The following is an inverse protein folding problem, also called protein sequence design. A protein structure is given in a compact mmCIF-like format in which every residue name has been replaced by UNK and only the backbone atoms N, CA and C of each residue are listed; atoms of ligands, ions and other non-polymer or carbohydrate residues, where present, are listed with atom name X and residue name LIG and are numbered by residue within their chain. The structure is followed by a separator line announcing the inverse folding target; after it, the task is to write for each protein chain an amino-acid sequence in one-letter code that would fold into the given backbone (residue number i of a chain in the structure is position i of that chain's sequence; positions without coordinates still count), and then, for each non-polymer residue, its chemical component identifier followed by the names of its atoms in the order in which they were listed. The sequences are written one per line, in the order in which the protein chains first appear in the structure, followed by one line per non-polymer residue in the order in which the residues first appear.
data_IF_938317944770
#
_entry.id   IF_938317944770
#
_cell.length_a   1.000
_cell.length_b   1.000
_cell.length_c   1.000
_cell.angle_alpha   90.00
_cell.angle_beta   90.00
_cell.angle_gamma   90.00
#
_symmetry.space_group_name_H-M   'P 1'
#
loop_
_entity.id
_entity.type
_entity.pdbx_description
1 polymer ?
#
# COMPACT_ATOMS: atom_id res chain seq x y z
N UNK A 1 -10.15 15.71 -4.72
CA UNK A 1 -10.18 17.53 -4.65
C UNK A 1 -8.22 17.46 -3.98
N UNK A 2 -7.23 16.66 -4.19
CA UNK A 2 -5.76 16.96 -3.40
C UNK A 2 -4.86 17.07 -4.56
N UNK A 3 -4.95 17.32 -5.68
CA UNK A 3 -3.89 16.94 -6.21
C UNK A 3 -3.81 17.69 -7.79
N UNK A 4 -4.83 18.50 -8.31
CA UNK A 4 -4.57 18.48 -9.67
C UNK A 4 -4.28 19.83 -10.00
N UNK A 5 -3.44 20.23 -9.45
CA UNK A 5 -2.12 21.26 -10.17
C UNK A 5 -1.17 20.67 -10.92
N UNK A 6 -0.68 19.33 -11.07
CA UNK A 6 -0.07 19.60 -12.03
C UNK A 6 0.26 17.65 -12.61
N UNK A 7 0.54 17.85 -13.58
CA UNK A 7 0.28 16.47 -13.95
C UNK A 7 1.27 15.39 -14.00
N UNK A 8 2.34 16.04 -13.99
CA UNK A 8 3.91 15.32 -13.60
C UNK A 8 3.53 14.29 -11.42
N UNK A 9 2.22 14.89 -10.91
CA UNK A 9 2.47 14.61 -9.18
C UNK A 9 1.14 13.75 -9.78
N UNK A 10 0.33 14.01 -10.14
CA UNK A 10 -0.91 13.29 -10.74
C UNK A 10 -0.13 11.61 -11.00
N UNK A 11 0.68 11.61 -11.83
CA UNK A 11 1.09 10.16 -12.56
C UNK A 11 1.95 9.70 -11.36
N UNK A 12 2.95 10.60 -10.64
CA UNK A 12 3.41 10.05 -9.54
C UNK A 12 2.85 8.98 -8.33
N UNK A 13 1.34 9.94 -7.85
CA UNK A 13 0.52 9.48 -7.11
C UNK A 13 -0.13 7.61 -7.65
N UNK A 14 -0.55 8.08 -8.95
CA UNK A 14 -1.25 6.94 -9.81
C UNK A 14 -0.18 5.50 -9.60
N UNK A 15 0.94 5.62 -10.34
CA UNK A 15 2.22 4.70 -10.33
C UNK A 15 2.54 4.03 -8.71
N UNK A 16 2.17 5.15 -7.64
CA UNK A 16 2.46 4.75 -6.37
C UNK A 16 1.21 4.17 -5.70
N UNK A 17 0.29 4.40 -6.12
CA UNK A 17 -1.16 3.63 -5.52
C UNK A 17 -1.19 2.26 -6.25
N UNK A 18 -0.85 2.02 -7.97
CA UNK A 18 -1.04 0.75 -8.22
C UNK A 18 -0.31 -0.11 -8.05
N UNK A 19 1.26 0.62 -8.13
CA UNK A 19 2.22 -0.40 -7.49
C UNK A 19 1.96 -0.84 -5.69
N UNK A 20 1.53 -0.15 -5.27
CA UNK A 20 0.72 -0.89 -3.70
C UNK A 20 -0.04 -2.08 -3.73
N UNK A 21 -1.11 -1.12 -4.49
CA UNK A 21 -2.50 -2.38 -4.53
C UNK A 21 -1.82 -3.72 -4.69
N UNK A 22 -1.28 -3.80 -6.17
CA UNK A 22 -0.46 -4.69 -6.91
C UNK A 22 0.17 -5.68 -5.96
N UNK A 23 1.10 -5.01 -5.30
CA UNK A 23 2.14 -5.75 -4.09
C UNK A 23 1.12 -6.26 -2.86
N UNK A 24 0.28 -5.21 -2.60
CA UNK A 24 -0.57 -5.37 -1.34
C UNK A 24 -1.78 -6.93 -1.82
N UNK A 25 -2.28 -6.77 -2.95
CA UNK A 25 -2.82 -8.09 -3.29
C UNK A 25 -2.43 -9.40 -3.50
N UNK A 26 -1.34 -9.05 -4.01
CA UNK A 26 -0.41 -10.81 -4.35
C UNK A 26 -0.10 -11.26 -3.13
N UNK A 27 0.81 -10.46 -1.87
CA UNK A 27 1.00 -10.45 -0.88
C UNK A 27 0.01 -11.34 -0.04
N UNK A 28 -0.93 -10.62 -0.13
CA UNK A 28 -2.95 -11.10 0.60
C UNK A 28 -3.05 -12.27 0.47
N UNK A 29 -2.96 -12.62 -1.16
CA UNK A 29 -3.65 -14.01 -1.62
C UNK A 29 -2.69 -14.98 -1.18
N UNK A 30 -0.64 -15.13 -0.85
CA UNK A 30 0.31 -15.63 -0.62
C UNK A 30 -0.40 -15.87 0.83
N UNK A 31 -0.14 -14.74 1.89
CA UNK A 31 -0.53 -15.25 3.16
C UNK A 31 -1.97 -15.98 3.60
N UNK A 32 -3.00 -15.57 2.75
CA UNK A 32 -4.26 -16.64 2.55
C UNK A 32 -3.83 -17.72 2.40
N UNK A 33 -3.70 -18.15 1.30
CA UNK A 33 -3.20 -19.34 0.70
C UNK A 33 -2.17 -20.51 1.23
N UNK A 34 -1.28 -19.76 2.03
CA UNK A 34 0.23 -20.09 2.57
C UNK A 34 -0.11 -20.23 4.26
N UNK A 35 -0.46 -19.44 4.53
CA UNK A 35 -0.87 -19.93 5.87
C UNK A 35 -2.04 -19.67 6.44
N UNK A 36 -2.68 -18.97 6.72
CA UNK A 36 -4.57 -19.36 6.77
C UNK A 36 -5.22 -20.19 6.28
N UNK A 37 -4.60 -20.89 5.31
CA UNK A 37 -5.82 -22.16 4.71
C UNK A 37 -5.15 -23.14 5.12
N UNK A 38 -3.66 -23.77 5.24
CA UNK A 38 -3.43 -24.35 6.26
C UNK A 38 -3.24 -25.08 7.89
N UNK A 39 -3.56 -23.25 8.27
CA UNK A 39 -3.35 -23.87 9.56
C UNK A 39 -4.76 -23.62 10.00
N UNK A 40 -5.98 -23.52 8.86
CA UNK A 40 -7.37 -23.50 9.76
C UNK A 40 -7.72 -22.15 9.72
N UNK A 41 -7.01 -21.36 9.85
CA UNK A 41 -6.93 -20.23 10.71
C UNK A 41 -8.19 -18.61 10.08
N UNK A 42 -9.15 -19.21 9.23
CA UNK A 42 -9.90 -18.31 8.19
C UNK A 42 -10.38 -16.99 9.02
N UNK A 43 -10.67 -17.37 10.43
CA UNK A 43 -11.68 -16.03 11.13
C UNK A 43 -10.16 -14.86 11.45
N UNK A 44 -8.83 -15.15 10.89
CA UNK A 44 -7.79 -14.11 11.26
C UNK A 44 -7.64 -13.24 10.01
N UNK A 45 -8.86 -13.54 8.75
CA UNK A 45 -8.95 -13.04 7.45
C UNK A 45 -8.27 -11.73 7.46
N UNK A 46 -9.49 -11.10 8.42
CA UNK A 46 -9.70 -9.55 8.11
C UNK A 46 -8.72 -9.26 8.43
N UNK A 47 -7.75 -9.88 9.99
CA UNK A 47 -6.77 -8.80 10.63
C UNK A 47 -5.21 -8.93 9.91
N UNK A 48 -5.46 -10.35 9.21
CA UNK A 48 -3.80 -10.52 8.05
C UNK A 48 -4.36 -9.67 7.31
N UNK A 49 -4.74 -9.44 6.33
CA UNK A 49 -5.16 -8.84 5.45
C UNK A 49 -4.86 -7.00 5.75
N UNK A 50 -4.97 -6.50 6.76
CA UNK A 50 -4.92 -4.98 7.63
C UNK A 50 -3.59 -5.14 7.74
N UNK A 51 -2.72 -6.14 8.46
CA UNK A 51 -1.49 -5.96 8.86
C UNK A 51 -0.43 -6.33 7.59
N UNK A 52 -1.14 -7.41 6.46
CA UNK A 52 -0.11 -6.64 5.14
C UNK A 52 -0.36 -6.26 4.55
N UNK A 53 -1.31 -5.49 4.38
CA UNK A 53 -1.26 -3.91 3.41
C UNK A 53 -1.04 -3.06 4.34
N UNK A 54 -0.70 -2.83 6.06
CA UNK A 54 -0.06 -1.84 6.39
C UNK A 54 1.82 -2.07 6.22
N UNK A 55 1.90 -3.14 6.34
CA UNK A 55 3.72 -3.60 6.34
C UNK A 55 3.91 -2.53 4.68
N UNK A 56 3.39 -3.49 3.62
CA UNK A 56 3.74 -2.97 2.20
C UNK A 56 3.24 -1.45 1.84
N UNK A 57 2.56 -0.78 2.94
CA UNK A 57 2.11 0.57 2.40
C UNK A 57 3.57 1.61 2.77
N UNK A 58 3.93 0.70 4.46
CA UNK A 58 4.78 1.27 5.18
C UNK A 58 6.30 1.12 4.65
N UNK A 59 6.62 -0.14 4.11
CA UNK A 59 7.70 -0.63 2.79
C UNK A 59 7.41 1.08 1.79
N UNK A 60 6.69 0.71 1.30
CA UNK A 60 6.16 1.95 0.18
C UNK A 60 6.50 3.59 0.42
N UNK A 61 6.20 3.88 1.67
CA UNK A 61 6.28 5.27 2.38
C UNK A 61 8.20 5.08 2.53
N UNK A 62 8.69 4.12 2.91
CA UNK A 62 10.04 4.46 3.46
C UNK A 62 10.72 4.62 1.85
N UNK A 63 10.29 3.64 1.08
CA UNK A 63 10.94 3.75 -0.43
C UNK A 63 10.85 4.95 -1.25
N UNK A 64 9.88 5.87 -1.06
CA UNK A 64 9.28 7.17 -1.43
C UNK A 64 10.47 7.77 -1.01
N UNK A 65 10.17 7.44 0.35
CA UNK A 65 11.25 8.63 1.21
C UNK A 65 12.52 8.98 0.53
N UNK A 66 12.85 7.77 0.77
CA UNK A 66 14.70 7.60 0.16
C UNK A 66 14.64 7.93 -1.46
N UNK A 67 13.81 7.83 -2.63
CA UNK A 67 14.09 7.71 -3.49
C UNK A 67 13.78 9.44 -4.30
N UNK A 68 12.66 9.87 -3.10
CA UNK A 68 12.12 11.36 -3.89
C UNK A 68 11.56 12.26 -2.73
N UNK A 69 12.29 13.59 -1.64
CA UNK A 69 11.79 13.75 -0.86
C UNK A 69 10.24 14.46 -1.36
N UNK A 70 10.18 14.95 -2.59
CA UNK A 70 9.50 15.98 -3.03
C UNK A 70 8.28 15.41 -3.40
N UNK A 71 8.19 13.88 -3.92
CA UNK A 71 7.02 12.76 -3.87
C UNK A 71 6.58 12.84 -2.32
N UNK A 72 7.32 12.34 -1.66
CA UNK A 72 7.13 12.26 -0.28
C UNK A 72 6.16 13.29 0.55
N UNK A 73 6.54 14.99 0.00
CA UNK A 73 6.12 16.03 0.91
C UNK A 73 4.42 16.20 0.18
N UNK A 74 4.34 15.37 -0.99
CA UNK A 74 3.11 15.29 -1.72
C UNK A 74 1.96 14.11 -1.65
N UNK A 75 2.52 12.81 -1.33
CA UNK A 75 2.02 11.55 -0.86
C UNK A 75 1.91 11.36 0.01
N UNK A 76 2.97 12.10 1.37
CA UNK A 76 3.02 11.65 2.45
C UNK A 76 1.92 11.65 3.13
N UNK A 77 0.50 12.83 3.03
CA UNK A 77 -0.42 12.39 3.51
C UNK A 77 -1.68 11.72 3.12
N UNK A 78 -1.74 11.01 1.80
CA UNK A 78 -2.27 9.70 0.95
C UNK A 78 -1.52 8.33 1.10
N UNK A 79 -0.44 8.57 1.80
CA UNK A 79 -0.03 6.91 2.39
C UNK A 79 -0.50 6.40 2.92
N UNK A 80 -0.87 7.24 4.07
CA UNK A 80 -1.83 6.31 5.15
C UNK A 80 -3.27 6.17 5.47
N UNK A 81 -3.68 6.77 4.54
CA UNK A 81 -4.96 6.91 3.79
C UNK A 81 -5.49 5.85 2.38
N UNK A 82 -4.15 4.83 1.75
CA UNK A 82 -4.48 3.47 0.98
C UNK A 82 -4.56 2.84 2.17
N UNK A 83 -3.73 2.71 3.42
CA UNK A 83 -3.95 1.35 4.09
C UNK A 83 -5.20 1.49 4.60
N UNK A 84 -6.29 2.19 4.53
CA UNK A 84 -7.79 2.36 4.63
C UNK A 84 -8.71 2.28 4.00
N UNK A 85 -7.88 2.02 2.25
CA UNK A 85 -8.85 2.00 1.31
C UNK A 85 -8.76 0.27 0.91
#
# INVERSE_FOLDING_TARGET
MGVSGKLETAMGMSLATTFVLTLSSVCSYLAYTYLLAPLDLAFLKTITFILVIAVVVQFTEMVVRKTSPLLYRVLGIFLPLITTN
#
